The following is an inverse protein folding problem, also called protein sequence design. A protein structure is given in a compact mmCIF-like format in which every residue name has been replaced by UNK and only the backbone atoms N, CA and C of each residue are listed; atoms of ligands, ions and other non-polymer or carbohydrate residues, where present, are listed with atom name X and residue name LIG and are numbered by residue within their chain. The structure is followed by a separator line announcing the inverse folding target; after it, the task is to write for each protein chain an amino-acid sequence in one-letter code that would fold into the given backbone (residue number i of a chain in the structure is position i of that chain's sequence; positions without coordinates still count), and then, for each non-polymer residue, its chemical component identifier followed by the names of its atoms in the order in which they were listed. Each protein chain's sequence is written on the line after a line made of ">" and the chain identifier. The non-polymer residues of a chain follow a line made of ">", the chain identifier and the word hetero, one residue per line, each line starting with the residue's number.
data_IF_785440217397
#
_entry.id   IF_785440217397
#
_cell.length_a   1.000
_cell.length_b   1.000
_cell.length_c   1.000
_cell.angle_alpha   90.00
_cell.angle_beta   90.00
_cell.angle_gamma   90.00
#
_symmetry.space_group_name_H-M   'P 1'
#
loop_
_entity.id
_entity.type
_entity.pdbx_description
1 polymer ?
#
# COMPACT_ATOMS: atom_id res chain seq x y z
N UNK A 1 -33.75 -26.21 -33.88
CA UNK A 1 -32.66 -25.61 -34.42
C UNK A 1 -32.44 -23.88 -34.78
N UNK A 2 -31.56 -22.98 -34.51
CA UNK A 2 -30.01 -23.28 -33.66
C UNK A 2 -30.34 -21.74 -33.01
N UNK A 3 -30.42 -21.97 -31.45
CA UNK A 3 -29.81 -20.50 -30.78
C UNK A 3 -28.37 -20.13 -30.79
N UNK A 4 -27.40 -20.12 -31.47
CA UNK A 4 -26.24 -20.04 -31.54
C UNK A 4 -25.71 -18.84 -32.56
N UNK A 5 -25.71 -17.35 -31.85
CA UNK A 5 -25.17 -16.29 -32.60
C UNK A 5 -25.64 -14.85 -32.06
N UNK A 6 -25.02 -14.76 -30.78
CA UNK A 6 -25.73 -13.13 -30.63
C UNK A 6 -24.80 -12.88 -29.56
N UNK A 7 -23.54 -12.64 -29.54
CA UNK A 7 -22.26 -12.62 -28.31
C UNK A 7 -21.73 -11.67 -29.08
N UNK A 8 -21.16 -11.40 -30.39
CA UNK A 8 -20.86 -10.05 -30.91
C UNK A 8 -21.15 -9.37 -31.85
N UNK A 9 -21.32 -8.33 -31.22
CA UNK A 9 -21.99 -6.95 -31.86
C UNK A 9 -21.80 -5.67 -31.17
N UNK A 10 -20.53 -5.87 -30.77
CA UNK A 10 -20.02 -4.05 -29.79
C UNK A 10 -19.39 -3.72 -31.17
N UNK A 11 -20.14 -2.97 -31.30
CA UNK A 11 -19.86 -1.40 -32.15
C UNK A 11 -18.28 -1.04 -31.95
N UNK A 12 -17.76 -0.20 -32.96
CA UNK A 12 -16.46 -0.15 -33.04
C UNK A 12 -16.22 1.11 -32.04
N UNK A 13 -17.16 2.15 -31.47
CA UNK A 13 -16.96 2.84 -30.64
C UNK A 13 -17.19 2.49 -28.89
N UNK A 14 -18.23 1.28 -28.77
CA UNK A 14 -18.09 0.55 -27.61
C UNK A 14 -16.81 0.04 -27.60
N UNK A 15 -16.28 -0.42 -28.38
CA UNK A 15 -15.05 -1.23 -28.73
C UNK A 15 -13.97 -0.22 -28.38
N UNK A 16 -13.49 0.90 -28.89
CA UNK A 16 -12.76 2.18 -28.01
C UNK A 16 -13.19 2.57 -27.07
N UNK A 17 -14.16 2.59 -26.34
CA UNK A 17 -14.63 3.28 -24.90
C UNK A 17 -13.77 1.70 -24.12
N UNK A 18 -14.08 0.76 -24.13
CA UNK A 18 -13.65 -0.59 -23.19
C UNK A 18 -12.25 -0.59 -23.86
N UNK A 19 -11.54 -0.56 -24.88
CA UNK A 19 -9.76 -0.45 -24.51
C UNK A 19 -9.64 0.86 -23.90
N UNK A 20 -10.12 2.18 -24.10
CA UNK A 20 -10.05 3.13 -23.22
C UNK A 20 -9.98 2.63 -21.96
N UNK A 21 -10.92 2.13 -21.07
CA UNK A 21 -11.21 1.94 -19.52
C UNK A 21 -9.74 0.89 -19.42
N UNK A 22 -9.95 0.14 -20.17
CA UNK A 22 -8.70 -0.99 -20.04
C UNK A 22 -7.01 -0.22 -19.65
N UNK A 23 -7.10 0.48 -20.84
CA UNK A 23 -6.00 1.33 -20.64
C UNK A 23 -5.58 2.11 -19.45
N UNK A 24 -6.99 2.90 -19.06
CA UNK A 24 -6.85 3.05 -17.76
C UNK A 24 -6.55 2.33 -16.46
N UNK A 25 -7.15 1.22 -16.74
CA UNK A 25 -7.23 -0.10 -15.59
C UNK A 25 -5.61 -0.44 -15.39
N UNK A 26 -5.43 -0.79 -16.37
CA UNK A 26 -3.56 -1.30 -16.58
C UNK A 26 -2.87 -0.16 -16.13
N UNK A 27 -2.79 1.04 -16.25
CA UNK A 27 -2.08 2.31 -15.95
C UNK A 27 -2.30 2.81 -14.65
N UNK A 28 -3.24 2.33 -14.20
CA UNK A 28 -3.71 2.66 -12.17
C UNK A 28 -3.33 1.30 -11.44
N UNK A 29 -3.01 -0.13 -12.30
CA UNK A 29 -2.80 -1.54 -11.80
C UNK A 29 -1.33 -1.53 -11.80
N UNK A 30 -0.05 -0.90 -12.66
CA UNK A 30 0.90 -0.52 -13.00
C UNK A 30 1.82 -0.48 -11.51
N UNK A 31 1.39 0.68 -10.78
CA UNK A 31 2.02 1.02 -9.47
C UNK A 31 1.82 0.02 -8.39
N UNK A 32 0.83 -0.68 -8.51
CA UNK A 32 0.29 -1.84 -7.50
C UNK A 32 0.97 -2.77 -7.34
N UNK A 33 0.83 -3.16 -8.56
CA UNK A 33 1.52 -4.57 -9.29
C UNK A 33 2.99 -4.15 -9.07
N UNK A 34 3.84 -2.99 -8.84
CA UNK A 34 5.22 -3.07 -8.75
C UNK A 34 5.70 -2.89 -7.21
N UNK A 35 4.80 -2.61 -6.65
CA UNK A 35 5.06 -2.50 -4.99
C UNK A 35 4.93 -4.02 -4.54
N UNK A 36 3.47 -4.66 -5.55
CA UNK A 36 3.57 -6.06 -5.32
C UNK A 36 4.65 -7.27 -5.53
N UNK A 37 5.47 -6.60 -6.41
CA UNK A 37 6.36 -7.45 -7.03
C UNK A 37 8.09 -7.10 -5.67
N UNK A 38 8.21 -6.11 -5.74
CA UNK A 38 9.00 -5.22 -5.06
C UNK A 38 8.90 -5.96 -3.29
N UNK A 39 7.68 -6.09 -3.04
CA UNK A 39 7.75 -6.73 -1.20
C UNK A 39 8.11 -8.19 -1.62
N UNK A 40 8.24 -8.62 -2.63
CA UNK A 40 8.43 -10.17 -2.51
C UNK A 40 10.31 -10.07 -3.02
N UNK A 41 10.79 -9.18 -3.37
CA UNK A 41 12.19 -9.26 -3.94
C UNK A 41 13.28 -8.91 -2.41
N UNK A 42 14.49 -9.44 -2.91
CA UNK A 42 15.70 -9.89 -1.93
C UNK A 42 16.23 -7.92 -1.62
N UNK A 43 16.56 -7.60 -1.09
CA UNK A 43 17.23 -6.21 -0.13
C UNK A 43 18.17 -6.15 -1.64
N UNK A 44 19.13 -6.70 -1.61
CA UNK A 44 19.48 -6.37 -2.84
C UNK A 44 19.19 -6.04 -4.04
N UNK A 45 18.34 -6.86 -4.45
CA UNK A 45 18.04 -6.25 -6.13
C UNK A 45 17.02 -5.32 -6.32
N UNK A 46 16.24 -4.89 -4.95
CA UNK A 46 15.60 -3.71 -4.99
C UNK A 46 16.48 -2.58 -5.51
N UNK A 47 17.85 -2.17 -4.42
CA UNK A 47 18.62 -1.24 -4.80
C UNK A 47 19.46 -0.80 -5.64
N UNK A 48 19.62 -2.09 -6.96
CA UNK A 48 19.67 -2.37 -8.28
C UNK A 48 19.24 -2.10 -9.26
N UNK A 49 18.01 -2.38 -9.09
CA UNK A 49 17.03 -2.56 -10.30
C UNK A 49 15.45 -2.62 -10.23
N UNK A 50 14.75 -2.00 -11.32
CA UNK A 50 13.39 -2.11 -11.05
C UNK A 50 12.50 -2.96 -10.80
N UNK A 51 11.19 -3.24 -10.65
CA UNK A 51 10.96 -4.34 -10.35
C UNK A 51 9.92 -4.62 -11.17
N UNK A 52 9.96 -4.39 -12.84
CA UNK A 52 10.30 -4.77 -14.38
C UNK A 52 11.28 -5.38 -14.59
N UNK A 53 12.48 -5.59 -14.08
CA UNK A 53 13.62 -6.46 -14.38
C UNK A 53 13.04 -8.11 -13.03
N UNK A 54 12.60 -8.04 -12.13
CA UNK A 54 12.18 -9.17 -11.27
C UNK A 54 12.63 -10.22 -12.06
N UNK A 55 12.26 -10.69 -12.58
CA UNK A 55 12.61 -12.38 -13.26
C UNK A 55 13.28 -12.28 -14.42
N UNK A 56 14.38 -11.13 -14.49
CA UNK A 56 15.74 -11.14 -15.18
C UNK A 56 16.36 -10.88 -13.67
N UNK A 57 17.66 -11.41 -14.20
CA UNK A 57 18.44 -11.49 -12.79
C UNK A 57 19.53 -10.07 -12.45
N UNK A 58 20.22 -9.95 -11.67
CA UNK A 58 20.37 -8.69 -11.38
C UNK A 58 22.02 -8.63 -11.43
N UNK A 59 22.64 -7.45 -11.57
CA UNK A 59 24.05 -7.39 -11.77
C UNK A 59 24.42 -6.55 -10.45
N UNK A 60 24.76 -7.39 -9.10
CA UNK A 60 25.29 -7.11 -8.21
C UNK A 60 26.85 -6.61 -7.76
N UNK A 61 27.43 -5.43 -6.91
CA UNK A 61 28.13 -5.67 -6.43
C UNK A 61 28.79 -6.15 -5.55
N UNK A 62 29.73 -7.23 -5.17
CA UNK A 62 30.12 -8.59 -4.30
C UNK A 62 31.66 -8.43 -3.83
N UNK A 63 31.76 -7.84 -2.69
CA UNK A 63 33.29 -8.10 -2.37
C UNK A 63 33.76 -9.59 -2.22
N UNK A 64 35.10 -9.85 -2.37
CA UNK A 64 35.72 -11.13 -2.52
C UNK A 64 36.95 -11.09 -2.08
N UNK A 65 37.54 -11.57 -1.26
CA UNK A 65 38.99 -11.84 -1.21
C UNK A 65 39.64 -13.02 -1.91
N UNK A 66 41.01 -12.94 -2.12
CA UNK A 66 41.74 -13.78 -2.70
C UNK A 66 42.34 -15.19 -2.06
N UNK A 67 42.73 -15.72 -1.94
CA UNK A 67 43.84 -16.80 -1.87
C UNK A 67 44.97 -16.15 -0.60
N UNK A 68 44.84 -16.86 0.53
CA UNK A 68 45.94 -16.81 1.58
C UNK A 68 47.42 -16.78 0.99
N UNK A 69 48.63 -16.12 1.98
CA UNK A 69 49.90 -16.72 1.14
C UNK A 69 50.33 -18.16 0.70
N UNK A 70 50.12 -18.87 1.90
CA UNK A 70 50.55 -19.76 1.96
C UNK A 70 49.85 -20.91 0.88
N UNK A 71 49.16 -20.51 0.06
CA UNK A 71 48.07 -21.22 -1.30
C UNK A 71 49.06 -21.28 -2.62
N UNK A 72 50.10 -20.15 -2.10
CA UNK A 72 50.79 -19.70 -3.41
C UNK A 72 51.64 -20.88 -4.05
N UNK A 73 51.61 -20.96 -5.11
CA UNK A 73 52.88 -22.23 -5.98
C UNK A 73 53.66 -21.13 -7.04
N UNK A 74 54.48 -21.68 -6.52
CA UNK A 74 56.17 -20.68 -7.71
C UNK A 74 55.50 -21.55 -9.13
N UNK A 75 55.45 -20.75 -10.14
CA UNK A 75 55.47 -21.08 -11.55
C UNK A 75 56.70 -20.91 -12.57
N UNK A 76 57.63 -21.09 -12.51
CA UNK A 76 58.82 -20.47 -12.83
C UNK A 76 59.24 -19.32 -12.44
N UNK A 77 59.60 -17.86 -12.58
CA UNK A 77 59.93 -16.68 -12.41
C UNK A 77 58.75 -15.55 -11.08
N UNK A 78 57.51 -16.60 -11.16
CA UNK A 78 56.39 -16.01 -10.47
C UNK A 78 55.58 -16.67 -9.51
N UNK A 79 54.90 -15.88 -8.72
CA UNK A 79 54.15 -16.51 -7.54
C UNK A 79 52.36 -16.36 -7.68
N UNK A 80 51.89 -17.57 -8.10
CA UNK A 80 50.76 -17.72 -8.15
C UNK A 80 49.83 -18.17 -7.62
N UNK A 81 48.40 -17.69 -6.98
CA UNK A 81 47.66 -18.01 -6.18
C UNK A 81 46.61 -17.92 -7.03
N UNK A 82 45.62 -19.42 -7.21
CA UNK A 82 44.61 -19.68 -7.89
C UNK A 82 43.51 -20.19 -6.99
N UNK A 83 42.16 -19.51 -7.72
CA UNK A 83 41.13 -20.34 -6.36
C UNK A 83 39.60 -19.90 -7.36
N UNK A 84 38.61 -20.02 -6.47
CA UNK A 84 37.33 -19.65 -7.39
C UNK A 84 36.74 -18.42 -6.55
N UNK A 85 36.34 -16.98 -6.24
CA UNK A 85 35.47 -16.14 -5.63
C UNK A 85 33.97 -16.73 -5.61
N UNK A 86 33.40 -17.74 -6.11
CA UNK A 86 31.91 -17.93 -6.93
C UNK A 86 31.45 -19.34 -5.94
N UNK A 87 32.92 -19.82 -5.56
CA UNK A 87 32.24 -21.23 -5.34
C UNK A 87 31.40 -21.17 -4.24
N UNK A 88 30.84 -20.31 -3.10
CA UNK A 88 29.84 -20.55 -2.53
C UNK A 88 28.54 -20.08 -2.67
N UNK A 89 28.89 -19.73 -4.44
CA UNK A 89 27.45 -18.65 -4.79
C UNK A 89 27.17 -19.06 -6.46
N UNK A 90 26.48 -20.57 -5.99
CA UNK A 90 26.09 -21.14 -7.67
C UNK A 90 24.98 -20.22 -8.05
N UNK A 91 25.28 -20.45 -9.50
CA UNK A 91 24.31 -19.65 -10.27
C UNK A 91 24.30 -18.27 -10.79
N UNK A 92 25.93 -17.91 -9.95
CA UNK A 92 26.14 -16.62 -10.43
C UNK A 92 27.25 -16.48 -11.39
N UNK A 93 27.44 -15.18 -12.04
CA UNK A 93 28.26 -15.23 -13.01
C UNK A 93 29.14 -13.95 -12.96
N UNK A 94 30.67 -13.90 -13.00
CA UNK A 94 31.10 -12.39 -12.76
C UNK A 94 31.42 -11.91 -14.43
N UNK A 95 30.74 -10.43 -14.59
CA UNK A 95 31.18 -9.56 -15.71
C UNK A 95 32.10 -8.54 -15.88
N UNK A 96 32.57 -8.69 -14.73
CA UNK A 96 33.54 -7.09 -14.74
C UNK A 96 34.08 -7.85 -13.16
N UNK A 97 35.40 -6.70 -12.78
CA UNK A 97 35.96 -7.14 -11.61
C UNK A 97 36.60 -5.47 -11.72
N UNK A 98 37.24 -5.39 -9.99
CA UNK A 98 37.97 -4.25 -10.09
C UNK A 98 38.54 -4.58 -8.45
N UNK A 99 39.69 -3.57 -8.15
CA UNK A 99 40.69 -3.65 -6.85
C UNK A 99 40.26 -2.66 -5.85
N UNK A 100 38.87 -1.86 -6.78
CA UNK A 100 38.48 -0.33 -5.38
C UNK A 100 37.11 -0.43 -5.51
N UNK A 101 36.40 -0.20 -4.67
CA UNK A 101 34.66 -0.29 -4.04
C UNK A 101 33.76 0.57 -5.49
N UNK A 102 34.48 1.79 -5.50
CA UNK A 102 33.92 2.63 -6.45
C UNK A 102 34.24 2.52 -8.06
N UNK A 103 35.23 1.38 -8.26
CA UNK A 103 35.52 0.70 -9.52
C UNK A 103 35.36 -0.60 -9.62
N UNK A 104 33.88 -1.10 -9.37
CA UNK A 104 34.13 -2.75 -9.56
C UNK A 104 34.15 -3.04 -11.19
N UNK A 105 33.78 -2.51 -12.13
CA UNK A 105 34.23 -2.99 -13.18
C UNK A 105 35.66 -2.46 -14.14
N UNK A 106 36.19 -2.18 -13.38
CA UNK A 106 37.45 -1.84 -14.14
C UNK A 106 37.80 -2.34 -15.30
N UNK A 107 37.72 -3.61 -15.03
CA UNK A 107 38.28 -4.93 -15.94
C UNK A 107 37.45 -6.02 -16.10
N UNK A 108 36.93 -6.28 -16.96
CA UNK A 108 36.35 -7.10 -17.93
C UNK A 108 36.63 -8.78 -17.50
N UNK A 109 35.39 -9.73 -17.23
CA UNK A 109 35.58 -10.69 -16.83
C UNK A 109 36.90 -11.63 -18.06
N UNK A 110 37.34 -12.61 -17.53
CA UNK A 110 38.74 -13.22 -18.20
C UNK A 110 39.63 -12.11 -19.32
N UNK A 111 40.03 -10.48 -18.76
CA UNK A 111 40.43 -10.08 -18.88
C UNK A 111 41.75 -10.23 -17.79
N UNK A 112 42.92 -10.29 -18.14
CA UNK A 112 43.95 -10.09 -17.36
C UNK A 112 44.22 -8.36 -16.75
N UNK A 113 43.98 -8.19 -15.35
CA UNK A 113 44.34 -6.27 -14.91
C UNK A 113 46.10 -6.57 -14.42
N UNK A 114 46.29 -5.35 -15.01
CA UNK A 114 47.65 -4.95 -14.24
C UNK A 114 47.42 -4.29 -12.87
N UNK A 115 47.92 -4.66 -11.77
CA UNK A 115 47.72 -4.00 -10.64
C UNK A 115 48.62 -3.10 -10.23
N UNK A 116 49.85 -3.05 -11.39
CA UNK A 116 50.92 -2.49 -10.88
C UNK A 116 52.39 -3.61 -10.14
N UNK A 117 53.32 -3.11 -9.74
CA UNK A 117 53.97 -2.89 -8.98
C UNK A 117 54.50 -4.82 -8.97
N UNK A 118 54.15 -5.23 -10.52
CA UNK A 118 54.57 -6.82 -10.58
C UNK A 118 53.57 -7.48 -10.36
N UNK A 119 52.45 -7.07 -9.95
CA UNK A 119 51.18 -7.90 -9.50
C UNK A 119 50.00 -7.90 -11.09
N UNK A 120 49.89 -9.35 -11.04
CA UNK A 120 48.23 -9.16 -12.27
C UNK A 120 47.63 -10.36 -11.80
N UNK A 121 46.25 -9.56 -11.78
CA UNK A 121 45.20 -10.67 -11.78
C UNK A 121 44.39 -11.02 -12.51
N UNK A 122 43.79 -12.36 -13.06
CA UNK A 122 42.88 -13.18 -14.31
C UNK A 122 41.56 -13.36 -13.33
N UNK A 123 40.35 -13.00 -13.67
CA UNK A 123 39.05 -13.64 -13.32
C UNK A 123 38.39 -14.08 -14.59
N UNK A 124 38.21 -14.69 -14.12
CA UNK A 124 37.05 -15.47 -15.41
C UNK A 124 35.67 -15.37 -15.09
N UNK A 125 34.60 -15.90 -15.87
CA UNK A 125 33.36 -15.31 -15.62
C UNK A 125 32.26 -16.62 -14.11
N UNK A 126 33.27 -18.13 -15.17
CA UNK A 126 32.50 -18.68 -13.66
C UNK A 126 33.25 -18.95 -12.07
N UNK A 127 33.83 -17.29 -11.90
CA UNK A 127 34.42 -16.82 -10.54
C UNK A 127 35.82 -17.73 -10.62
N UNK A 128 36.87 -18.43 -11.56
CA UNK A 128 38.08 -18.76 -11.02
C UNK A 128 38.91 -17.93 -11.70
N UNK A 129 40.19 -17.57 -11.17
CA UNK A 129 40.92 -16.46 -10.59
C UNK A 129 42.62 -17.21 -10.87
N UNK A 130 43.30 -16.29 -11.34
CA UNK A 130 44.53 -16.38 -11.15
C UNK A 130 45.31 -15.45 -10.72
N UNK A 131 46.13 -14.91 -9.49
CA UNK A 131 46.86 -14.05 -9.41
C UNK A 131 48.11 -14.05 -9.35
N UNK A 132 48.82 -13.09 -9.75
CA UNK A 132 50.16 -13.39 -9.89
C UNK A 132 50.81 -12.29 -9.66
N UNK A 133 52.05 -12.51 -9.10
CA UNK A 133 53.05 -11.65 -8.54
C UNK A 133 55.02 -11.91 -8.90
N UNK A 134 55.66 -11.29 -9.25
CA UNK A 134 57.18 -11.27 -9.87
C UNK A 134 58.21 -11.57 -8.49
N UNK A 135 57.40 -11.54 -7.49
CA UNK A 135 58.01 -11.37 -6.18
C UNK A 135 57.54 -12.61 -5.16
N UNK A 136 57.98 -12.99 -3.96
CA UNK A 136 56.92 -13.97 -3.38
C UNK A 136 56.13 -13.13 -2.60
N UNK A 137 55.00 -14.19 -1.61
CA UNK A 137 54.32 -13.41 -1.01
C UNK A 137 54.91 -13.22 0.61
N UNK A 138 54.37 -12.07 1.39
CA UNK A 138 54.72 -12.37 2.40
C UNK A 138 53.89 -13.61 3.73
N UNK A 139 54.73 -13.84 4.45
CA UNK A 139 54.10 -14.86 5.16
C UNK A 139 52.82 -13.86 5.99
N UNK A 140 52.86 -12.98 6.47
CA UNK A 140 52.03 -11.93 6.99
C UNK A 140 50.64 -10.91 5.77
N UNK A 141 51.17 -11.57 4.63
CA UNK A 141 50.47 -10.69 3.75
C UNK A 141 49.08 -10.80 3.68
N UNK A 142 48.26 -9.73 3.87
CA UNK A 142 46.54 -9.97 3.96
C UNK A 142 46.30 -10.18 2.48
N UNK A 143 45.21 -11.30 2.16
CA UNK A 143 44.29 -11.47 1.00
C UNK A 143 44.05 -10.04 0.50
N UNK A 144 44.21 -10.11 -0.37
CA UNK A 144 43.64 -9.12 -1.36
C UNK A 144 42.02 -8.86 -1.65
N UNK A 145 41.64 -7.92 -1.05
CA UNK A 145 40.29 -7.68 -1.16
C UNK A 145 39.64 -7.27 -2.81
N UNK A 146 38.46 -7.38 -3.37
CA UNK A 146 38.35 -7.48 -4.77
C UNK A 146 36.92 -6.82 -4.98
N UNK A 147 36.83 -6.50 -5.92
CA UNK A 147 35.01 -6.14 -5.59
C UNK A 147 34.61 -6.38 -7.51
N UNK A 148 33.79 -7.16 -7.27
CA UNK A 148 32.73 -8.09 -9.01
C UNK A 148 32.01 -7.78 -8.97
N UNK A 149 31.73 -7.38 -10.16
CA UNK A 149 30.09 -7.31 -10.66
C UNK A 149 29.74 -8.41 -11.37
N UNK A 150 29.07 -9.40 -10.30
CA UNK A 150 28.94 -10.31 -10.79
C UNK A 150 26.94 -10.37 -10.93
N UNK A 151 26.50 -11.27 -11.80
CA UNK A 151 24.80 -11.60 -11.90
C UNK A 151 24.80 -12.46 -11.40
N UNK A 152 23.84 -11.83 -10.49
CA UNK A 152 22.76 -12.78 -9.55
C UNK A 152 21.32 -13.25 -10.09
N UNK A 153 20.65 -14.44 -9.83
CA UNK A 153 19.80 -15.03 -10.41
C UNK A 153 18.61 -14.42 -9.81
N UNK A 154 17.05 -14.13 -10.45
CA UNK A 154 15.98 -13.57 -9.52
C UNK A 154 15.65 -14.13 -8.51
N UNK A 155 15.63 -13.53 -7.23
CA UNK A 155 15.54 -13.44 -5.82
C UNK A 155 14.18 -13.53 -5.38
N UNK A 156 13.14 -14.30 -4.83
CA UNK A 156 12.31 -14.14 -4.16
C UNK A 156 12.04 -14.68 -2.68
N UNK A 157 11.08 -13.76 -1.93
CA UNK A 157 11.76 -13.72 -0.65
C UNK A 157 10.08 -13.27 0.40
N UNK A 158 9.91 -14.11 1.37
CA UNK A 158 8.57 -13.65 2.16
C UNK A 158 9.33 -12.85 3.32
N UNK A 159 11.07 -12.87 3.59
CA UNK A 159 11.32 -12.40 4.29
C UNK A 159 11.08 -11.07 4.79
N UNK A 160 10.60 -9.82 4.02
CA UNK A 160 10.29 -8.17 4.24
C UNK A 160 8.68 -8.57 4.74
N UNK A 161 7.87 -9.43 4.66
CA UNK A 161 6.63 -9.72 4.96
C UNK A 161 6.60 -9.99 6.43
N UNK A 162 7.82 -10.87 6.85
CA UNK A 162 7.41 -11.56 8.36
C UNK A 162 8.27 -10.61 9.36
N UNK A 163 9.69 -9.78 8.38
CA UNK A 163 9.81 -8.52 9.35
C UNK A 163 9.41 -7.87 9.87
N UNK A 164 7.94 -7.24 8.79
CA UNK A 164 6.88 -6.36 8.78
C UNK A 164 6.46 -6.88 10.05
N UNK A 165 5.63 -8.17 9.50
CA UNK A 165 4.27 -8.74 10.76
C UNK A 165 4.52 -9.18 11.99
N UNK A 166 6.35 -9.48 12.34
CA UNK A 166 6.82 -9.53 13.53
C UNK A 166 7.48 -8.12 14.34
N UNK A 167 7.65 -7.04 13.49
CA UNK A 167 8.04 -6.41 14.33
C UNK A 167 6.77 -5.41 15.40
N UNK A 168 7.64 -5.14 16.56
CA UNK A 168 7.49 -4.68 17.50
C UNK A 168 5.92 -4.09 17.63
N UNK A 169 4.88 -4.01 18.27
CA UNK A 169 3.43 -3.18 17.86
C UNK A 169 2.78 -2.75 16.99
N UNK A 170 3.32 -3.81 15.76
CA UNK A 170 2.51 -3.89 14.69
C UNK A 170 1.19 -4.42 14.91
N UNK A 171 0.96 -5.67 15.37
CA UNK A 171 0.10 -6.15 16.21
C UNK A 171 -0.99 -5.55 16.87
N UNK A 172 -0.47 -4.68 17.59
CA UNK A 172 -1.37 -4.06 18.89
C UNK A 172 -2.21 -2.77 17.62
N UNK A 173 -1.13 -2.24 16.40
CA UNK A 173 -1.54 -1.35 15.53
C UNK A 173 -2.77 -1.41 14.73
N UNK A 174 -2.26 -2.69 14.69
CA UNK A 174 -3.67 -3.30 13.52
C UNK A 174 -4.82 -3.21 14.18
N UNK A 175 -5.13 -3.37 15.68
CA UNK A 175 -5.89 -3.43 16.46
C UNK A 175 -6.89 -2.02 16.67
N UNK A 176 -6.11 -1.38 16.63
CA UNK A 176 -6.03 0.12 16.79
C UNK A 176 -6.94 0.50 15.84
N UNK A 177 -6.39 0.28 14.50
CA UNK A 177 -6.95 0.62 13.21
C UNK A 177 -8.23 0.11 13.18
N UNK A 178 -8.13 -1.04 13.42
CA UNK A 178 -9.55 -1.82 13.93
C UNK A 178 -11.05 -1.22 14.57
N UNK A 179 -10.21 -0.82 15.86
CA UNK A 179 -10.93 -0.30 16.70
C UNK A 179 -11.54 0.87 16.29
N UNK A 180 -10.43 1.96 15.33
CA UNK A 180 -11.08 3.42 14.92
C UNK A 180 -11.82 3.11 13.74
N UNK A 181 -11.68 2.06 13.13
CA UNK A 181 -12.16 2.17 11.71
C UNK A 181 -13.72 1.30 11.52
N UNK A 182 -13.97 0.44 12.57
CA UNK A 182 -15.27 -0.17 12.41
C UNK A 182 -16.24 0.44 12.86
N UNK A 183 -15.79 1.33 14.38
CA UNK A 183 -17.04 2.25 14.96
C UNK A 183 -17.00 3.82 13.78
N UNK A 184 -16.04 4.59 13.54
CA UNK A 184 -15.91 5.37 12.77
C UNK A 184 -16.84 5.34 11.42
N UNK A 185 -16.92 3.79 11.03
CA UNK A 185 -17.69 3.85 9.35
C UNK A 185 -19.25 3.58 9.69
N UNK A 186 -19.54 2.81 10.79
CA UNK A 186 -21.07 2.20 11.07
C UNK A 186 -21.60 3.84 11.94
N UNK A 187 -20.71 4.43 12.78
CA UNK A 187 -21.68 5.40 13.47
C UNK A 187 -22.11 6.40 12.60
N UNK A 188 -21.25 7.42 11.73
CA UNK A 188 -21.84 8.17 10.77
C UNK A 188 -23.07 7.46 10.02
N UNK A 189 -22.95 5.90 9.62
CA UNK A 189 -23.80 5.31 8.56
C UNK A 189 -25.17 5.53 9.16
N UNK A 190 -25.67 5.02 10.82
CA UNK A 190 -25.99 5.17 11.14
C UNK A 190 -27.17 6.23 11.51
N UNK A 191 -26.24 7.52 11.94
CA UNK A 191 -27.10 9.00 12.10
C UNK A 191 -26.92 9.47 11.08
N UNK A 192 -26.67 9.03 9.53
CA UNK A 192 -26.99 10.22 8.48
C UNK A 192 -28.04 9.09 7.82
N UNK A 193 -28.21 7.82 7.77
CA UNK A 193 -29.78 6.97 7.53
C UNK A 193 -31.07 8.00 8.24
N UNK A 194 -31.06 8.38 9.30
CA UNK A 194 -32.11 8.70 9.81
C UNK A 194 -32.49 10.33 9.17
N UNK A 195 -31.18 11.21 9.39
CA UNK A 195 -31.25 12.50 8.90
C UNK A 195 -31.55 12.78 7.22
N UNK A 196 -31.37 11.63 6.84
CA UNK A 196 -31.45 11.33 5.19
C UNK A 196 -32.71 11.45 5.19
N UNK A 197 -33.50 9.80 6.20
CA UNK A 197 -34.81 9.88 5.89
C UNK A 197 -36.13 11.04 6.20
N UNK A 198 -35.52 11.54 7.58
CA UNK A 198 -36.17 13.07 7.86
C UNK A 198 -35.84 14.22 6.73
N UNK A 199 -34.75 14.36 6.37
CA UNK A 199 -34.80 15.43 4.58
C UNK A 199 -34.99 15.16 3.77
N UNK A 200 -35.58 13.71 3.39
CA UNK A 200 -36.74 13.35 1.98
C UNK A 200 -37.73 12.89 2.34
N UNK A 201 -38.29 13.03 3.53
CA UNK A 201 -39.63 12.59 2.97
C UNK A 201 -40.64 13.16 4.56
N UNK A 202 -39.95 13.52 5.94
CA UNK A 202 -40.52 14.42 6.78
C UNK A 202 -40.62 16.20 6.15
N UNK A 203 -41.64 16.28 6.70
CA UNK A 203 -42.54 18.10 6.78
C UNK A 203 -42.14 18.62 8.02
N UNK A 204 -41.04 19.53 8.05
CA UNK A 204 -40.97 20.25 9.05
C UNK A 204 -40.21 21.20 8.91
N UNK A 205 -40.46 22.92 10.01
CA UNK A 205 -40.25 24.04 9.39
C UNK A 205 -38.33 23.74 9.86
N UNK A 206 -37.50 24.30 8.71
CA UNK A 206 -36.18 24.96 8.62
C UNK A 206 -35.50 23.54 7.96
N UNK A 207 -36.28 22.79 7.24
CA UNK A 207 -35.73 21.60 6.33
C UNK A 207 -34.56 21.84 5.28
N UNK A 208 -35.41 23.15 4.19
CA UNK A 208 -34.30 23.78 3.52
C UNK A 208 -33.20 24.07 3.80
N UNK A 209 -32.68 24.76 4.95
CA UNK A 209 -31.33 25.43 5.84
C UNK A 209 -30.75 24.27 5.90
N UNK A 210 -31.32 23.21 6.62
CA UNK A 210 -30.59 22.41 6.99
C UNK A 210 -29.84 21.32 5.66
N UNK A 211 -30.69 20.97 4.90
CA UNK A 211 -30.39 21.02 3.17
C UNK A 211 -29.14 21.20 2.99
N UNK A 212 -29.03 23.01 3.03
CA UNK A 212 -28.34 24.26 2.75
C UNK A 212 -26.76 23.86 3.21
N UNK A 213 -27.50 23.95 4.76
CA UNK A 213 -25.94 23.88 5.90
C UNK A 213 -25.21 23.14 5.58
N UNK A 214 -25.89 21.79 5.44
CA UNK A 214 -24.96 19.81 5.03
C UNK A 214 -24.29 20.08 3.82
N UNK A 215 -24.77 20.86 2.59
CA UNK A 215 -24.22 20.74 1.79
C UNK A 215 -23.13 21.63 1.73
N UNK A 216 -23.17 23.02 2.59
CA UNK A 216 -22.39 24.34 2.93
C UNK A 216 -20.64 23.64 3.55
N UNK A 217 -21.32 22.51 4.44
CA UNK A 217 -20.51 21.79 5.06
C UNK A 217 -19.27 20.48 4.13
N UNK A 218 -19.50 20.28 3.35
CA UNK A 218 -19.07 19.85 2.53
C UNK A 218 -17.91 20.19 1.79
N UNK A 219 -18.18 21.67 1.49
CA UNK A 219 -17.01 22.85 1.24
C UNK A 219 -15.57 23.36 2.56
N UNK A 220 -16.07 22.77 3.55
CA UNK A 220 -15.26 23.12 4.47
C UNK A 220 -14.24 22.06 4.55
N UNK A 221 -12.72 22.49 4.26
CA UNK A 221 -11.59 21.94 4.20
C UNK A 221 -11.72 21.44 5.74
N UNK A 222 -11.24 19.84 5.91
CA UNK A 222 -11.26 18.66 7.05
C UNK A 222 -9.90 19.82 7.69
N UNK A 223 -8.92 19.62 7.31
CA UNK A 223 -7.26 20.73 8.10
C UNK A 223 -7.54 21.51 8.29
N UNK A 224 -8.05 22.79 7.87
CA UNK A 224 -7.90 23.88 8.82
C UNK A 224 -9.77 23.87 9.88
N UNK A 225 -9.95 22.81 9.54
CA UNK A 225 -11.07 22.65 11.21
C UNK A 225 -10.41 21.86 12.26
N UNK A 226 -9.24 21.04 12.26
CA UNK A 226 -8.35 20.62 12.94
C UNK A 226 -8.30 20.82 14.67
N UNK A 227 -7.91 22.05 14.25
CA UNK A 227 -7.36 22.59 15.22
C UNK A 227 -8.27 23.42 16.13
N UNK A 228 -9.28 23.97 15.54
CA UNK A 228 -10.53 24.85 16.02
C UNK A 228 -11.14 23.50 17.00
N UNK A 229 -11.16 22.50 16.44
CA UNK A 229 -12.05 20.89 17.16
C UNK A 229 -11.35 20.49 18.10
N UNK A 230 -10.07 20.16 17.58
CA UNK A 230 -9.11 19.68 18.87
C UNK A 230 -9.53 20.38 20.01
N UNK A 231 -9.48 22.06 20.00
CA UNK A 231 -9.83 22.95 21.03
C UNK A 231 -10.82 22.88 21.39
N UNK A 232 -11.76 22.58 20.56
CA UNK A 232 -13.50 22.63 21.43
C UNK A 232 -13.24 21.25 22.21
N UNK A 233 -12.74 19.86 21.54
CA UNK A 233 -12.81 18.89 22.16
C UNK A 233 -11.85 18.78 23.54
N UNK A 234 -10.57 19.36 23.55
CA UNK A 234 -10.10 19.75 25.02
C UNK A 234 -10.88 20.42 26.21
N UNK A 235 -11.65 21.05 25.51
CA UNK A 235 -12.47 21.83 26.32
C UNK A 235 -13.53 21.18 26.66
N UNK A 236 -14.41 20.22 26.15
CA UNK A 236 -15.39 19.12 26.20
C UNK A 236 -14.68 18.26 27.49
N UNK A 237 -13.67 18.01 27.15
CA UNK A 237 -12.67 16.60 28.22
C UNK A 237 -12.35 16.79 29.46
N UNK A 238 -11.84 18.55 29.32
CA UNK A 238 -11.84 18.90 30.83
C UNK A 238 -13.30 19.45 31.80
N UNK A 239 -14.38 19.57 30.88
CA UNK A 239 -15.18 20.11 31.78
C UNK A 239 -15.87 18.71 32.00
N UNK A 240 -15.40 17.19 31.49
CA UNK A 240 -16.60 16.01 32.28
C UNK A 240 -15.22 15.03 32.93
N UNK A 241 -13.70 15.60 33.09
CA UNK A 241 -12.20 15.05 33.54
C UNK A 241 -12.28 13.88 32.22
N UNK A 242 -12.72 14.16 31.46
CA UNK A 242 -12.04 12.57 30.42
C UNK A 242 -11.03 13.31 29.45
N UNK A 243 -9.48 12.29 29.40
CA UNK A 243 -8.91 12.88 27.95
C UNK A 243 -9.18 13.33 27.07
N UNK A 244 -8.99 14.18 26.34
CA UNK A 244 -9.37 14.27 25.21
C UNK A 244 -8.73 14.16 23.88
N UNK A 245 -7.50 12.93 24.38
CA UNK A 245 -6.98 11.60 23.57
C UNK A 245 -7.74 10.20 23.37
N UNK A 246 -8.76 9.90 22.43
CA UNK A 246 -9.64 9.05 22.64
C UNK A 246 -9.98 7.58 21.71
N UNK A 247 -10.29 6.82 21.97
CA UNK A 247 -11.05 6.27 20.94
C UNK A 247 -12.98 7.09 20.51
N UNK A 248 -13.21 7.29 21.48
CA UNK A 248 -14.34 8.40 21.42
C UNK A 248 -14.25 9.51 20.92
N UNK A 249 -12.97 9.68 21.10
CA UNK A 249 -12.91 11.30 19.93
C UNK A 249 -12.59 11.21 18.75
N UNK A 250 -11.35 10.19 18.21
CA UNK A 250 -11.60 9.99 17.36
C UNK A 250 -12.86 9.37 16.47
N UNK A 251 -13.66 8.60 16.61
CA UNK A 251 -14.61 8.21 16.30
C UNK A 251 -15.69 9.00 16.05
N UNK A 252 -15.88 9.96 17.23
CA UNK A 252 -16.73 11.74 16.84
C UNK A 252 -15.89 12.12 16.25
N UNK A 253 -14.70 12.89 15.69
CA UNK A 253 -14.11 13.48 14.92
C UNK A 253 -14.48 12.79 13.50
N UNK A 254 -14.36 11.42 13.13
CA UNK A 254 -14.66 10.79 12.07
C UNK A 254 -16.34 10.82 11.77
N UNK A 255 -17.25 10.55 12.68
CA UNK A 255 -18.25 11.13 12.20
C UNK A 255 -18.50 12.24 11.89
N UNK A 256 -18.28 13.33 12.83
CA UNK A 256 -18.79 14.61 11.92
C UNK A 256 -17.96 15.17 10.87
N UNK A 257 -16.66 14.91 10.34
CA UNK A 257 -16.88 15.09 8.93
C UNK A 257 -16.87 14.29 7.86
N UNK A 258 -17.48 12.68 8.60
CA UNK A 258 -18.20 12.09 7.17
C UNK A 258 -19.77 12.04 7.15
N UNK A 259 -19.79 13.13 8.09
CA UNK A 259 -21.54 13.11 8.01
C UNK A 259 -22.21 14.29 7.38
N UNK A 260 -21.52 15.09 6.55
CA UNK A 260 -22.06 15.94 5.34
C UNK A 260 -22.39 14.89 4.47
N UNK A 261 -21.13 14.23 4.16
CA UNK A 261 -21.26 13.53 2.63
C UNK A 261 -21.85 12.40 2.58
N UNK A 262 -22.21 11.73 3.85
CA UNK A 262 -23.12 10.52 4.02
C UNK A 262 -24.60 10.84 4.18
N UNK A 263 -24.99 12.33 4.52
CA UNK A 263 -26.11 12.61 4.70
C UNK A 263 -26.43 13.04 3.14
N UNK A 264 -26.02 13.44 2.53
CA UNK A 264 -25.89 14.30 1.31
C UNK A 264 -26.29 13.29 0.25
N UNK A 265 -25.18 11.90 0.29
CA UNK A 265 -25.50 10.78 -0.50
C UNK A 265 -26.63 10.02 -0.29
N UNK A 266 -26.68 9.51 1.07
CA UNK A 266 -27.92 8.74 1.40
C UNK A 266 -29.16 9.37 1.19
N UNK A 267 -29.32 10.99 1.62
CA UNK A 267 -30.61 11.73 0.88
C UNK A 267 -30.98 11.54 -0.41
N UNK A 268 -29.76 11.57 -1.49
CA UNK A 268 -30.14 11.50 -2.93
C UNK A 268 -30.35 10.25 -3.36
N UNK A 269 -30.25 8.93 -2.92
CA UNK A 269 -30.42 7.75 -3.17
C UNK A 269 -31.96 7.98 -2.25
N UNK A 270 -32.15 8.11 -1.35
CA UNK A 270 -33.87 7.91 -0.43
C UNK A 270 -34.89 8.43 -1.12
N UNK A 271 -34.39 9.71 -1.59
CA UNK A 271 -35.33 10.28 -2.38
C UNK A 271 -35.54 10.13 -3.92
N UNK A 272 -34.53 8.83 -3.90
CA UNK A 272 -35.05 8.36 -5.62
C UNK A 272 -36.12 7.42 -5.06
N UNK A 273 -35.95 6.63 -3.90
CA UNK A 273 -37.12 5.49 -3.51
C UNK A 273 -38.06 5.88 -4.18
N UNK A 274 -39.34 4.43 -4.71
CA UNK A 274 -40.77 5.17 -5.09
C UNK A 274 -41.49 5.13 -3.98
N UNK A 275 -42.16 6.73 -4.30
CA UNK A 275 -42.93 7.81 -3.30
C UNK A 275 -44.66 6.84 -2.97
N UNK A 276 -45.22 5.76 -3.72
CA UNK A 276 -46.30 5.35 -3.65
C UNK A 276 -46.26 4.34 -2.79
N UNK A 277 -45.02 3.20 -2.87
CA UNK A 277 -44.27 2.53 -1.90
C UNK A 277 -44.83 2.94 -0.34
N UNK A 278 -44.00 4.08 0.08
CA UNK A 278 -44.17 5.36 1.40
C UNK A 278 -45.56 5.78 1.70
N UNK A 279 -46.14 6.13 0.76
CA UNK A 279 -47.34 7.08 1.06
C UNK A 279 -48.25 5.66 1.32
N UNK A 280 -48.15 4.75 0.78
CA UNK A 280 -49.28 3.08 1.35
C UNK A 280 -49.48 3.10 2.31
N UNK A 281 -47.55 2.67 3.11
CA UNK A 281 -47.57 2.18 3.97
C UNK A 281 -47.79 3.23 5.08
N UNK A 282 -48.40 4.76 4.77
CA UNK A 282 -48.62 5.96 6.38
C UNK A 282 -50.00 5.77 5.64
N UNK A 283 -50.39 5.35 4.68
CA UNK A 283 -52.19 4.89 4.65
C UNK A 283 -52.60 3.76 5.88
N UNK A 284 -51.70 2.57 5.67
CA UNK A 284 -52.02 1.27 6.65
C UNK A 284 -51.15 1.57 7.75
N UNK A 285 -51.01 3.00 8.28
CA UNK A 285 -51.11 3.88 9.79
C UNK A 285 -49.33 3.35 10.09
N UNK A 286 -48.66 3.11 9.27
CA UNK A 286 -47.37 2.33 10.13
C UNK A 286 -46.77 3.85 9.97
N UNK A 287 -45.67 4.03 11.51
CA UNK A 287 -45.05 5.29 12.38
C UNK A 287 -43.68 5.25 10.73
N UNK A 288 -43.61 6.71 10.52
CA UNK A 288 -41.77 6.58 10.41
C UNK A 288 -40.75 5.57 10.74
N UNK A 289 -40.80 5.47 11.88
CA UNK A 289 -39.96 4.73 12.47
C UNK A 289 -40.02 3.27 12.02
N UNK A 290 -41.30 2.68 11.44
CA UNK A 290 -41.64 1.42 11.12
C UNK A 290 -41.34 1.36 10.19
N UNK A 291 -41.30 2.37 8.77
CA UNK A 291 -41.24 2.84 7.58
C UNK A 291 -39.98 2.66 7.21
N UNK A 292 -38.77 3.45 8.38
CA UNK A 292 -37.40 3.91 7.84
C UNK A 292 -37.08 2.13 7.82
N UNK A 293 -37.01 1.35 9.23
CA UNK A 293 -36.98 0.41 9.57
C UNK A 293 -37.11 -1.10 8.89
N UNK A 294 -38.42 -0.45 8.01
CA UNK A 294 -38.56 -2.20 7.47
C UNK A 294 -38.88 -2.08 5.98
N UNK A 295 -38.92 -0.69 5.52
CA UNK A 295 -38.98 -0.64 4.26
C UNK A 295 -37.70 0.61 3.53
N UNK A 296 -37.34 1.50 4.06
CA UNK A 296 -36.39 2.21 3.67
C UNK A 296 -34.73 1.99 3.65
N UNK A 297 -34.92 1.54 4.89
CA UNK A 297 -33.36 0.94 5.85
C UNK A 297 -33.23 -0.77 4.24
N UNK A 298 -33.81 -1.27 4.29
CA UNK A 298 -33.72 -2.33 3.20
C UNK A 298 -33.41 -1.93 2.04
N UNK A 299 -34.45 -1.31 1.22
CA UNK A 299 -33.69 -0.65 -0.07
C UNK A 299 -33.17 0.04 -0.41
N UNK A 300 -32.55 0.90 0.99
CA UNK A 300 -31.25 1.54 1.17
C UNK A 300 -29.94 0.61 0.67
N UNK A 301 -29.82 -0.37 1.31
CA UNK A 301 -29.15 -1.18 1.78
C UNK A 301 -27.50 -1.00 0.35
N UNK A 302 -27.47 -0.93 -0.60
CA UNK A 302 -27.30 -1.08 -1.86
C UNK A 302 -25.89 0.75 -1.69
N UNK A 303 -27.01 1.77 -1.21
CA UNK A 303 -26.53 2.68 -1.23
C UNK A 303 -25.54 3.00 0.56
N UNK A 304 -26.21 2.45 1.40
CA UNK A 304 -25.17 2.63 2.79
C UNK A 304 -24.19 1.19 2.48
N UNK A 305 -24.05 0.27 2.04
CA UNK A 305 -22.80 -0.94 1.57
C UNK A 305 -21.92 0.14 0.75
N UNK A 306 -22.75 1.03 -0.13
CA UNK A 306 -21.58 2.01 -0.94
C UNK A 306 -20.49 3.45 0.05
N UNK A 307 -21.63 3.85 0.81
CA UNK A 307 -21.21 5.03 1.14
C UNK A 307 -19.92 4.33 2.70
N UNK A 308 -20.55 2.68 3.10
CA UNK A 308 -19.63 2.24 4.08
C UNK A 308 -18.00 2.06 3.56
N UNK A 309 -17.92 1.27 1.87
CA UNK A 309 -17.10 1.30 1.02
C UNK A 309 -16.08 2.67 1.48
N UNK A 310 -16.41 3.60 0.82
CA UNK A 310 -15.90 4.93 0.89
C UNK A 310 -15.57 5.57 2.72
N UNK A 311 -16.08 5.40 3.40
CA UNK A 311 -16.23 5.52 4.96
C UNK A 311 -14.76 4.88 5.17
N UNK A 312 -14.99 3.25 4.79
CA UNK A 312 -14.10 2.51 5.67
C UNK A 312 -13.04 3.03 4.69
N UNK A 313 -12.63 2.90 3.69
CA UNK A 313 -11.42 3.33 3.06
C UNK A 313 -10.70 4.62 3.65
N UNK A 314 -11.48 5.77 3.87
CA UNK A 314 -10.91 7.07 4.18
C UNK A 314 -10.45 6.89 5.52
N UNK A 315 -10.86 6.34 6.48
CA UNK A 315 -10.55 6.16 7.78
C UNK A 315 -9.65 4.91 8.01
N UNK A 316 -9.60 3.99 7.30
CA UNK A 316 -8.64 3.06 7.53
C UNK A 316 -6.91 3.60 6.84
N UNK A 317 -6.75 4.38 6.03
CA UNK A 317 -5.97 5.34 5.10
C UNK A 317 -5.52 6.65 5.92
N UNK A 318 -6.62 7.42 6.84
CA UNK A 318 -6.32 8.16 7.59
C UNK A 318 -4.95 8.34 9.00
N UNK A 319 -4.10 8.84 8.71
CA UNK A 319 -3.16 9.08 9.50
C UNK A 319 -3.18 10.48 10.79
N UNK A 320 -3.66 11.62 9.54
CA UNK A 320 -3.67 12.81 10.22
C UNK A 320 -4.77 12.79 11.78
N UNK A 321 -5.84 12.37 11.33
CA UNK A 321 -7.50 12.69 12.37
C UNK A 321 -6.82 11.33 13.65
N UNK A 322 -6.05 10.92 12.94
CA UNK A 322 -5.41 9.91 13.63
C UNK A 322 -4.42 10.35 14.80
N UNK A 323 -3.57 10.68 14.03
CA UNK A 323 -2.35 11.54 15.12
C UNK A 323 -2.79 13.39 15.97
N UNK A 324 -4.09 13.40 15.35
CA UNK A 324 -4.27 14.57 15.99
C UNK A 324 -5.59 13.99 17.54
N UNK A 325 -6.49 13.02 17.05
CA UNK A 325 -7.68 13.19 17.98
C UNK A 325 -7.12 12.05 19.02
N UNK A 326 -6.41 10.80 18.18
CA UNK A 326 -6.10 9.37 19.23
C UNK A 326 -4.94 9.51 19.73
N UNK A 327 -3.46 10.21 19.21
CA UNK A 327 -2.72 10.14 19.15
C UNK A 327 -1.20 8.98 18.73
N UNK A 328 0.15 9.43 19.25
CA UNK A 328 1.00 8.85 18.28
C UNK A 328 1.66 7.98 19.55
N UNK A 329 1.82 7.96 20.71
CA UNK A 329 1.93 6.60 21.62
C UNK A 329 1.92 5.53 21.44
N UNK A 330 2.29 4.30 21.78
CA UNK A 330 2.75 2.90 21.36
C UNK A 330 1.38 2.11 21.54
N UNK A 331 0.65 2.53 22.35
CA UNK A 331 -0.40 1.84 22.69
C UNK A 331 -1.79 2.28 21.86
N UNK A 332 -1.71 3.44 21.01
CA UNK A 332 -2.83 3.56 20.58
C UNK A 332 -2.54 4.21 19.21
N UNK A 333 -1.06 4.12 18.63
CA UNK A 333 -0.76 4.59 17.33
C UNK A 333 -1.20 3.25 16.20
N UNK A 334 -2.04 3.88 15.17
CA UNK A 334 -2.67 3.08 13.82
C UNK A 334 -1.59 2.67 13.47
N UNK A 335 -2.04 1.44 12.17
CA UNK A 335 -1.03 0.74 11.41
C UNK A 335 -0.76 1.73 10.71
N UNK A 336 -1.20 2.39 10.10
CA UNK A 336 -0.49 3.51 9.19
C UNK A 336 0.30 4.02 9.64
N UNK A 337 0.44 4.21 11.09
CA UNK A 337 1.64 5.15 11.83
C UNK A 337 2.81 4.32 12.40
N UNK A 338 2.09 3.26 12.47
CA UNK A 338 3.31 2.20 12.56
C UNK A 338 3.98 2.13 11.81
N UNK A 339 3.33 1.89 10.36
CA UNK A 339 4.36 1.59 9.57
C UNK A 339 5.11 2.63 8.66
N UNK A 340 4.70 3.86 8.63
CA UNK A 340 5.56 5.04 8.85
C UNK A 340 6.62 5.12 9.41
N UNK A 341 6.16 4.77 11.02
CA UNK A 341 7.47 5.14 11.94
C UNK A 341 8.63 3.99 11.58
N UNK A 342 8.35 2.39 11.01
CA UNK A 342 9.20 1.52 10.21
C UNK A 342 9.99 2.45 9.14
N UNK A 343 9.61 3.11 8.76
CA UNK A 343 10.42 3.98 7.19
C UNK A 343 11.39 4.71 7.96
N UNK A 344 10.67 5.98 8.72
CA UNK A 344 11.85 6.75 9.52
C UNK A 344 13.31 6.47 10.07
N UNK A 345 12.77 5.27 10.90
CA UNK A 345 14.19 4.22 11.76
C UNK A 345 14.84 3.86 11.20
N UNK A 346 14.82 2.99 9.69
CA UNK A 346 15.93 2.24 8.78
C UNK A 346 16.25 2.76 7.59
N UNK A 347 16.45 4.06 7.66
CA UNK A 347 16.93 4.72 6.62
C UNK A 347 17.83 4.01 5.53
N UNK A 348 17.50 3.86 4.34
CA UNK A 348 17.48 2.96 2.87
C UNK A 348 16.96 0.99 2.79
N UNK A 349 16.18 0.83 4.20
CA UNK A 349 15.16 -0.43 3.60
C UNK A 349 14.23 -0.35 3.04
N UNK A 350 14.21 -0.12 1.76
CA UNK A 350 13.11 0.14 0.70
C UNK A 350 12.11 -1.21 0.51
N UNK A 351 12.64 -2.72 0.57
CA UNK A 351 11.86 -3.57 0.61
C UNK A 351 11.14 -4.03 1.53
N UNK A 352 11.01 -3.33 2.71
CA UNK A 352 10.08 -3.25 4.19
C UNK A 352 9.04 -2.06 3.78
N UNK A 353 9.55 -0.77 3.42
CA UNK A 353 8.35 -0.03 2.63
C UNK A 353 7.19 -0.84 1.54
N UNK A 354 7.48 -1.23 0.75
CA UNK A 354 6.98 -2.64 -0.03
C UNK A 354 6.38 -2.95 0.56
N UNK A 355 6.83 -4.13 1.31
CA UNK A 355 5.91 -4.84 1.66
C UNK A 355 4.94 -4.94 3.06
N UNK A 356 5.27 -3.01 3.69
CA UNK A 356 4.54 -2.46 4.36
C UNK A 356 3.19 -1.90 3.69
N UNK A 357 3.42 -1.32 2.64
CA UNK A 357 2.56 -0.76 1.94
C UNK A 357 1.37 -1.74 1.23
N UNK A 358 1.96 -2.99 1.19
CA UNK A 358 0.99 -4.19 0.26
C UNK A 358 -0.07 -4.31 1.75
N UNK A 359 0.92 -4.75 2.80
CA UNK A 359 -0.02 -4.55 4.55
C UNK A 359 -1.13 -4.07 4.72
N UNK A 360 -0.68 -2.98 4.48
CA UNK A 360 -1.89 -2.06 4.64
C UNK A 360 -3.40 -2.02 3.50
N UNK A 361 -2.63 -2.48 2.02
CA UNK A 361 -4.05 -2.58 1.17
C UNK A 361 -4.60 -4.00 1.21
N UNK A 362 -4.30 -4.69 1.71
CA UNK A 362 -4.94 -5.77 1.54
C UNK A 362 -6.32 -5.94 2.23
N UNK A 363 -6.53 -5.23 3.40
CA UNK A 363 -7.42 -5.07 4.42
C UNK A 363 -8.63 -4.27 3.20
N UNK A 364 -8.31 -3.25 2.75
CA UNK A 364 -8.95 -2.35 2.30
C UNK A 364 -9.57 -3.15 1.00
N UNK A 365 -8.42 -3.97 -0.02
CA UNK A 365 -9.15 -4.86 -0.96
C UNK A 365 -10.46 -6.09 -0.71
N UNK A 366 -10.01 -6.46 0.55
CA UNK A 366 -11.29 -7.47 1.55
C UNK A 366 -12.35 -6.89 1.59
N UNK A 367 -12.41 -5.80 2.16
CA UNK A 367 -14.02 -5.25 2.21
C UNK A 367 -14.19 -4.69 0.78
N UNK A 368 -13.45 -3.98 0.04
CA UNK A 368 -14.43 -3.85 -1.25
C UNK A 368 -14.18 -4.69 -2.01
N UNK A 369 -13.76 -5.86 -2.13
CA UNK A 369 -14.30 -6.96 -2.80
C UNK A 369 -15.49 -7.80 -2.27
N UNK A 370 -15.56 -7.93 -0.70
CA UNK A 370 -16.70 -8.45 -0.11
C UNK A 370 -18.10 -7.67 -0.07
N UNK A 371 -17.80 -5.98 -0.88
CA UNK A 371 -19.11 -5.35 -0.60
C UNK A 371 -19.24 -4.25 -2.09
N UNK A 372 -18.30 -4.87 -2.78
CA UNK A 372 -18.83 -4.14 -4.57
C UNK A 372 -19.44 -4.81 -5.34
N UNK A 373 -20.41 -6.03 -4.83
CA UNK A 373 -21.51 -6.42 -5.54
C UNK A 373 -23.00 -5.32 -5.22
N UNK A 374 -22.50 -4.68 -4.43
CA UNK A 374 -23.91 -3.50 -3.72
C UNK A 374 -23.67 -2.34 -4.37
N UNK A 375 -21.94 -1.72 -4.55
CA UNK A 375 -21.61 -1.37 -5.25
C UNK A 375 -22.41 -0.65 -6.62
N UNK A 376 -22.52 -1.81 -7.27
CA UNK A 376 -22.57 -2.43 -8.59
C UNK A 376 -24.50 -1.97 -8.78
N UNK A 377 -25.19 -2.24 -8.04
CA UNK A 377 -26.50 -2.19 -7.93
C UNK A 377 -26.75 -0.91 -7.66
N UNK A 378 -26.49 0.00 -6.77
CA UNK A 378 -26.40 1.14 -6.48
C UNK A 378 -26.20 2.45 -7.43
N UNK A 379 -25.39 2.09 -8.34
CA UNK A 379 -25.07 2.84 -9.67
C UNK A 379 -25.97 2.61 -10.41
N UNK A 380 -26.30 1.72 -11.10
CA UNK A 380 -27.06 0.89 -11.89
C UNK A 380 -28.35 1.73 -11.88
N UNK A 381 -29.54 1.70 -10.36
CA UNK A 381 -30.93 2.23 -9.86
C UNK A 381 -30.75 3.24 -10.56
N UNK A 382 -29.61 4.63 -10.40
CA UNK A 382 -29.64 5.86 -10.44
C UNK A 382 -29.85 6.30 -11.87
N UNK A 383 -29.56 4.90 -12.86
CA UNK A 383 -29.07 5.34 -14.37
C UNK A 383 -30.20 4.99 -15.42
N UNK A 384 -30.98 4.51 -14.60
CA UNK A 384 -32.58 3.73 -15.51
C UNK A 384 -33.31 4.58 -15.78
N UNK A 385 -33.34 5.85 -15.78
CA UNK A 385 -34.26 6.79 -15.54
C UNK A 385 -33.81 7.85 -16.82
N UNK A 386 -32.97 7.73 -17.69
CA UNK A 386 -32.62 8.37 -19.40
C UNK A 386 -32.83 7.74 -20.05
N UNK A 387 -32.99 6.57 -20.53
CA UNK A 387 -33.08 5.64 -22.11
C UNK A 387 -34.68 5.41 -22.50
#
# INVERSE_FOLDING_TARGET
>A
MTTAASYFKIGPARLFVHFCVLVIVIIWLVPTLGIFVSALRDKDQITVSGWWTAFAGSTQTVAARLGTPDQAKQEGDIYVITGNVLADQPGRSVKAFGVRVQQPSAFEAGQTADLGEGESLLINSDGSYRYMKNAAFAPDERPRRIYLAASAPPEFTLANYKTVLTSEGIGQSFINSLTVTIPATIIPILIAAFAAYALSWMEFPGRALLIALVVGLIVVPLQMSLIPLLRLYNEIGSLINQPSKTYPGIWLAHTAFGMPLAIYLLRAYISGLPKEIIESARVDGASDFEIFTRIVLPLSFPALASFAIFQFLWVWNDLLVAMVFLGTDKDHLVLTGALNALLGSRGGNWEILTASAFVTIIIPLLVFFSLQRYLVRGLLAGSVKGG
#
